data_IF_790240829001
#
_entry.id   IF_790240829001
#
_cell.length_a   1.000
_cell.length_b   1.000
_cell.length_c   1.000
_cell.angle_alpha   90.00
_cell.angle_beta   90.00
_cell.angle_gamma   90.00
#
_symmetry.space_group_name_H-M   'P 1'
#
loop_
_entity.id
_entity.type
_entity.pdbx_description
1 polymer ?
#
# COMPACT_ATOMS: atom_id res chain seq x y z
N UNK A 1 76.05 29.73 -44.01
CA UNK A 1 75.63 29.79 -42.54
C UNK A 1 75.51 28.37 -42.43
N UNK A 2 75.94 27.83 -42.28
CA UNK A 2 77.28 26.98 -41.54
C UNK A 2 76.86 27.82 -40.16
N UNK A 3 77.28 26.32 -39.41
CA UNK A 3 77.02 25.87 -37.88
C UNK A 3 77.15 26.61 -36.63
N UNK A 4 75.51 26.27 -36.28
CA UNK A 4 74.55 26.31 -35.06
C UNK A 4 72.90 25.59 -35.60
N UNK A 5 72.78 24.40 -34.62
CA UNK A 5 71.75 23.67 -34.87
C UNK A 5 71.74 22.04 -35.85
N UNK A 6 73.34 21.82 -35.37
CA UNK A 6 73.98 20.31 -35.24
C UNK A 6 74.63 20.18 -34.07
N UNK A 7 74.17 20.47 -32.68
CA UNK A 7 74.82 20.10 -31.14
C UNK A 7 73.66 19.89 -30.20
N UNK A 8 72.78 19.68 -30.65
CA UNK A 8 71.79 19.58 -29.74
C UNK A 8 70.54 18.31 -30.33
N UNK A 9 71.29 17.61 -30.86
CA UNK A 9 70.47 16.29 -31.34
C UNK A 9 71.07 15.03 -30.91
N UNK A 10 72.42 15.05 -30.15
CA UNK A 10 73.14 14.07 -30.31
C UNK A 10 73.08 14.20 -28.00
N UNK A 11 72.91 15.19 -27.19
CA UNK A 11 72.78 15.00 -26.24
C UNK A 11 71.65 14.54 -25.50
N UNK A 12 70.46 14.52 -26.04
CA UNK A 12 69.65 14.30 -25.32
C UNK A 12 68.86 12.20 -25.77
N UNK A 13 69.95 11.72 -26.40
CA UNK A 13 69.88 10.57 -26.54
C UNK A 13 70.95 9.52 -25.75
N UNK A 14 72.04 10.33 -25.02
CA UNK A 14 72.90 9.66 -24.01
C UNK A 14 72.52 9.68 -22.81
N UNK A 15 71.34 10.77 -22.54
CA UNK A 15 71.05 10.98 -20.93
C UNK A 15 69.99 9.94 -20.91
N UNK A 16 68.99 9.44 -21.41
CA UNK A 16 67.89 8.64 -21.66
C UNK A 16 68.61 7.03 -21.31
N UNK A 17 69.54 6.59 -21.87
CA UNK A 17 70.53 5.36 -21.36
C UNK A 17 71.47 5.62 -20.30
N UNK A 18 72.04 7.04 -19.68
CA UNK A 18 72.06 6.88 -18.44
C UNK A 18 71.13 6.58 -17.10
N UNK A 19 69.76 7.17 -17.22
CA UNK A 19 68.95 7.14 -16.17
C UNK A 19 68.32 5.81 -15.72
N UNK A 20 68.26 4.91 -16.95
CA UNK A 20 67.67 3.61 -17.27
C UNK A 20 68.87 2.58 -16.06
N UNK A 21 70.25 2.83 -16.75
CA UNK A 21 70.49 1.81 -15.64
C UNK A 21 70.87 1.74 -14.27
N UNK A 22 70.88 3.55 -13.89
CA UNK A 22 70.84 3.73 -12.47
C UNK A 22 69.74 3.50 -11.82
N UNK A 23 68.64 3.47 -12.42
CA UNK A 23 66.99 3.32 -11.46
C UNK A 23 67.24 1.34 -11.24
N UNK A 24 67.75 0.69 -12.69
CA UNK A 24 67.60 -0.62 -12.55
C UNK A 24 68.65 -1.39 -11.12
N UNK A 25 69.60 -0.48 -11.18
CA UNK A 25 70.32 -0.64 -9.66
C UNK A 25 70.25 -0.46 -8.30
N UNK A 26 68.93 0.49 -8.24
CA UNK A 26 68.73 0.99 -6.62
C UNK A 26 67.56 0.43 -5.86
N UNK A 27 66.85 -0.31 -6.52
CA UNK A 27 65.89 -0.67 -5.38
C UNK A 27 65.35 -2.18 -5.87
N UNK A 28 66.39 -3.00 -4.85
CA UNK A 28 66.61 -4.58 -4.15
C UNK A 28 65.22 -4.02 -2.77
N UNK A 29 64.30 -4.30 -2.92
CA UNK A 29 63.25 -4.19 -1.84
C UNK A 29 63.04 -5.36 -1.25
N UNK A 30 62.94 -6.01 -0.47
CA UNK A 30 63.07 -7.63 -0.08
C UNK A 30 61.61 -7.00 0.13
N UNK A 31 60.81 -8.52 -0.23
CA UNK A 31 59.47 -8.86 0.03
C UNK A 31 59.36 -9.10 1.44
N UNK A 32 58.13 -8.77 1.79
CA UNK A 32 57.63 -8.66 3.70
C UNK A 32 57.52 -10.32 3.48
N UNK A 33 57.99 -10.51 4.62
CA UNK A 33 57.83 -12.31 4.83
C UNK A 33 55.98 -12.58 5.08
N UNK A 34 55.89 -13.86 4.72
CA UNK A 34 54.38 -14.22 4.59
C UNK A 34 53.72 -14.37 6.27
N UNK A 35 52.49 -13.50 6.18
CA UNK A 35 52.29 -14.19 7.93
C UNK A 35 51.68 -15.62 7.84
N UNK A 36 51.89 -15.83 9.42
CA UNK A 36 51.98 -17.12 9.45
C UNK A 36 50.59 -17.47 9.29
N UNK A 37 50.03 -18.89 8.74
CA UNK A 37 48.72 -19.50 8.85
C UNK A 37 47.51 -18.95 9.95
N UNK A 38 46.54 -18.17 9.75
CA UNK A 38 45.79 -17.90 10.30
C UNK A 38 45.41 -19.52 10.39
N UNK A 39 44.74 -20.00 11.91
CA UNK A 39 44.14 -21.02 12.06
C UNK A 39 42.63 -20.61 12.29
N UNK A 40 41.58 -20.98 11.07
CA UNK A 40 40.56 -20.65 11.00
C UNK A 40 39.68 -21.46 11.75
N UNK A 41 39.41 -21.06 12.93
CA UNK A 41 38.89 -21.36 14.26
C UNK A 41 37.45 -21.14 12.88
N UNK A 42 36.63 -21.46 12.35
CA UNK A 42 35.16 -21.52 12.21
C UNK A 42 34.14 -21.98 13.08
N UNK A 43 34.06 -20.52 13.78
CA UNK A 43 33.01 -20.71 14.64
C UNK A 43 31.70 -20.87 13.57
N UNK A 44 31.48 -21.81 13.60
CA UNK A 44 29.87 -22.51 13.51
C UNK A 44 28.92 -22.38 14.33
N UNK A 45 28.73 -20.61 14.35
CA UNK A 45 26.80 -20.39 14.61
C UNK A 45 26.24 -20.63 13.59
N UNK A 46 25.87 -21.52 13.77
CA UNK A 46 24.45 -21.82 12.58
C UNK A 46 23.58 -20.72 12.76
N UNK A 47 22.96 -19.76 11.90
CA UNK A 47 22.05 -19.04 12.09
C UNK A 47 21.36 -19.48 12.69
N UNK A 48 20.70 -19.23 14.35
CA UNK A 48 19.77 -19.63 15.15
C UNK A 48 18.38 -18.86 14.15
N UNK A 49 17.35 -19.46 13.82
CA UNK A 49 16.16 -19.08 13.11
C UNK A 49 16.04 -17.63 14.30
N UNK A 50 15.86 -17.22 13.18
CA UNK A 50 15.42 -15.59 13.17
C UNK A 50 14.11 -16.25 14.14
N UNK A 51 13.44 -15.10 15.12
CA UNK A 51 12.30 -15.40 15.67
C UNK A 51 11.28 -15.06 14.90
N UNK A 52 9.89 -15.10 14.08
CA UNK A 52 9.20 -14.56 13.70
C UNK A 52 8.77 -13.51 14.96
N UNK A 53 8.65 -11.86 14.19
CA UNK A 53 8.40 -11.07 15.41
C UNK A 53 7.04 -10.57 14.76
N UNK A 54 5.55 -11.06 15.51
CA UNK A 54 4.61 -10.74 15.03
C UNK A 54 3.83 -8.87 15.01
N UNK A 55 3.51 -8.51 14.08
CA UNK A 55 2.47 -7.41 13.85
C UNK A 55 1.42 -7.58 14.15
N UNK A 56 0.56 -7.18 14.98
CA UNK A 56 -0.41 -7.37 15.67
C UNK A 56 -1.35 -6.54 15.19
N UNK A 57 -2.46 -6.70 14.12
CA UNK A 57 -3.86 -5.83 13.93
C UNK A 57 -4.59 -6.04 14.79
N UNK A 58 -5.14 -6.83 15.49
CA UNK A 58 -6.14 -7.29 16.64
C UNK A 58 -5.30 -8.98 17.24
N UNK A 59 -4.98 -8.37 18.54
CA UNK A 59 -4.62 -9.72 19.44
C UNK A 59 -5.75 -10.61 19.86
N UNK A 60 -5.33 -11.80 19.60
CA UNK A 60 -4.45 -12.35 19.24
C UNK A 60 -3.67 -12.80 17.38
N UNK A 61 -4.13 -12.02 16.61
CA UNK A 61 -3.86 -12.08 15.61
C UNK A 61 -3.00 -11.55 15.00
N UNK A 62 -1.91 -12.08 13.93
CA UNK A 62 -1.10 -11.30 13.58
C UNK A 62 -0.25 -11.83 12.70
N UNK A 63 0.44 -11.39 11.33
CA UNK A 63 1.27 -11.83 10.44
C UNK A 63 2.82 -11.10 10.66
N UNK A 64 3.37 -11.66 10.07
CA UNK A 64 5.20 -11.62 9.80
C UNK A 64 5.50 -11.83 8.40
N UNK A 65 6.51 -10.79 7.95
CA UNK A 65 7.52 -11.26 6.83
C UNK A 65 8.86 -11.44 6.79
N UNK A 66 8.95 -13.06 6.96
CA UNK A 66 10.17 -13.55 6.83
C UNK A 66 10.57 -14.41 5.79
N UNK A 67 11.86 -14.34 5.41
CA UNK A 67 12.38 -15.42 4.27
C UNK A 67 11.54 -14.86 3.07
N UNK A 68 10.95 -13.65 2.75
CA UNK A 68 10.01 -13.21 1.29
C UNK A 68 9.11 -14.05 1.30
N UNK A 69 8.48 -14.29 2.73
CA UNK A 69 7.36 -14.90 3.26
C UNK A 69 6.41 -14.70 4.04
N UNK A 70 4.93 -14.47 3.06
CA UNK A 70 3.66 -13.94 3.87
C UNK A 70 3.04 -15.19 5.29
N UNK A 71 3.90 -14.93 6.97
CA UNK A 71 3.28 -16.10 7.55
C UNK A 71 2.09 -15.22 8.65
N UNK A 72 1.13 -16.06 9.05
CA UNK A 72 0.00 -15.60 9.81
C UNK A 72 0.09 -16.46 11.06
N UNK A 73 -0.23 -15.88 12.54
CA UNK A 73 -0.74 -16.61 13.35
C UNK A 73 -2.10 -16.07 14.14
N UNK A 74 -2.33 -17.16 14.81
CA UNK A 74 -3.56 -16.93 15.61
C UNK A 74 -3.37 -16.96 16.87
N UNK A 75 -2.51 -17.31 17.50
CA UNK A 75 -2.42 -17.59 18.71
C UNK A 75 -1.04 -16.53 19.37
N UNK A 76 -0.61 -15.54 19.65
CA UNK A 76 0.39 -14.75 19.65
C UNK A 76 1.55 -15.35 19.43
N UNK A 77 1.80 -15.77 18.03
CA UNK A 77 3.21 -16.41 17.61
C UNK A 77 3.71 -17.61 18.42
N UNK A 78 2.89 -18.57 18.38
CA UNK A 78 2.78 -19.83 19.11
C UNK A 78 3.04 -20.53 18.43
N UNK A 79 2.19 -20.15 17.24
CA UNK A 79 2.26 -21.25 16.13
C UNK A 79 1.67 -20.15 14.82
N UNK A 80 2.60 -21.09 13.44
CA UNK A 80 2.53 -19.89 12.20
C UNK A 80 2.14 -20.93 11.06
N UNK A 81 1.64 -20.21 10.22
CA UNK A 81 0.90 -20.50 8.95
C UNK A 81 1.47 -19.75 7.97
N UNK A 82 2.27 -20.42 7.06
CA UNK A 82 2.53 -19.46 5.68
C UNK A 82 0.86 -19.24 4.66
N UNK A 83 1.14 -18.24 4.39
CA UNK A 83 -0.18 -18.04 2.89
C UNK A 83 0.76 -18.36 1.86
N UNK A 84 0.00 -19.73 0.84
CA UNK A 84 0.52 -19.62 -0.30
C UNK A 84 0.32 -18.13 -1.53
N UNK A 85 1.47 -17.03 -1.38
CA UNK A 85 1.27 -16.21 -2.37
C UNK A 85 3.16 -15.63 -1.85
N UNK A 86 3.11 -15.27 -3.19
CA UNK A 86 4.51 -14.50 -3.08
C UNK A 86 4.41 -13.03 -3.17
N UNK A 87 5.29 -12.46 -2.03
CA UNK A 87 5.45 -11.23 -1.33
C UNK A 87 4.81 -10.07 -2.24
N UNK A 88 5.75 -10.10 -4.03
CA UNK A 88 6.01 -9.46 -4.31
C UNK A 88 4.34 -8.82 -5.15
N UNK A 89 3.49 -9.97 -5.02
CA UNK A 89 1.82 -9.66 -5.85
C UNK A 89 0.97 -9.05 -4.70
N UNK A 90 1.64 -8.60 -3.39
CA UNK A 90 0.90 -7.95 -2.71
C UNK A 90 0.98 -7.03 -2.94
N UNK A 91 2.24 -6.51 -3.12
CA UNK A 91 2.65 -4.87 -3.61
C UNK A 91 2.75 -4.64 -4.80
N UNK A 92 2.17 -5.05 -5.97
CA UNK A 92 2.30 -4.81 -6.96
C UNK A 92 1.27 -3.52 -7.37
N UNK A 93 1.52 -2.79 -8.57
CA UNK A 93 0.73 -1.41 -8.57
C UNK A 93 1.48 -0.14 -8.58
N UNK A 94 0.35 0.96 -7.97
CA UNK A 94 0.84 2.12 -7.84
C UNK A 94 1.75 2.39 -6.67
N UNK A 95 1.70 1.43 -5.86
CA UNK A 95 2.36 1.27 -4.36
C UNK A 95 3.46 2.40 -4.22
N UNK A 96 3.73 3.16 -3.26
CA UNK A 96 4.92 3.80 -2.62
C UNK A 96 5.10 3.64 -1.31
N UNK A 97 4.60 2.91 -0.60
CA UNK A 97 5.05 2.71 0.99
C UNK A 97 5.74 1.47 1.02
N UNK A 98 6.20 0.73 2.22
CA UNK A 98 6.99 0.00 2.87
C UNK A 98 6.74 -1.38 2.30
N UNK A 99 7.02 -2.24 1.67
CA UNK A 99 6.87 -3.38 1.80
C UNK A 99 7.30 -4.24 3.01
N UNK A 100 7.26 -3.78 4.03
CA UNK A 100 7.54 -4.12 5.17
C UNK A 100 6.43 -4.66 6.49
N UNK A 101 5.05 -3.90 5.66
CA UNK A 101 3.78 -4.33 6.40
C UNK A 101 2.95 -4.02 4.95
N UNK A 102 1.64 -5.06 5.45
CA UNK A 102 0.71 -5.26 4.38
C UNK A 102 0.24 -3.74 4.12
N UNK A 103 -0.31 -4.12 3.17
CA UNK A 103 -1.06 -2.46 2.31
C UNK A 103 -2.26 -2.18 3.50
N UNK A 104 -2.52 -1.12 4.12
CA UNK A 104 -3.74 -1.15 4.72
C UNK A 104 -4.84 -1.19 3.97
N UNK A 105 -5.82 -2.15 4.50
CA UNK A 105 -7.43 -2.06 3.82
C UNK A 105 -6.91 -3.32 2.69
N UNK A 106 -6.10 -3.84 2.29
CA UNK A 106 -5.84 -4.46 1.30
C UNK A 106 -5.94 -6.32 1.29
N UNK A 107 -6.40 -6.53 3.05
CA UNK A 107 -6.33 -8.03 3.51
C UNK A 107 -7.60 -7.85 4.69
N UNK A 108 -7.78 -8.93 5.14
CA UNK A 108 -8.67 -8.77 6.12
C UNK A 108 -8.45 -10.22 6.90
N UNK A 109 -8.14 -10.29 8.24
CA UNK A 109 -7.28 -10.98 8.95
C UNK A 109 -8.32 -10.91 10.59
N UNK A 110 -8.98 -12.29 10.84
CA UNK A 110 -9.37 -12.26 11.86
C UNK A 110 -10.28 -13.60 11.95
N UNK A 111 -10.59 -14.27 13.11
CA UNK A 111 -11.10 -15.69 13.37
C UNK A 111 -12.38 -16.65 12.57
N UNK A 112 -12.38 -15.89 11.94
CA UNK A 112 -13.67 -16.24 10.94
C UNK A 112 -13.29 -16.56 8.99
N UNK A 113 -12.09 -15.21 9.11
CA UNK A 113 -11.65 -15.00 7.38
C UNK A 113 -10.13 -14.33 7.48
N UNK A 114 -9.74 -14.73 6.56
CA UNK A 114 -7.61 -14.54 6.76
C UNK A 114 -8.42 -14.26 4.74
N UNK A 115 -8.23 -12.91 4.17
CA UNK A 115 -8.16 -12.84 2.88
C UNK A 115 -7.08 -11.58 2.35
N UNK A 116 -6.38 -11.81 1.25
CA UNK A 116 -5.49 -11.24 0.91
C UNK A 116 -5.48 -10.45 -0.70
N UNK A 117 -6.09 -9.17 -1.32
CA UNK A 117 -5.96 -9.03 -2.06
C UNK A 117 -4.78 -8.40 -2.91
N UNK A 118 -4.71 -9.18 -3.92
CA UNK A 118 -3.46 -9.28 -4.36
C UNK A 118 -3.75 -9.09 -6.36
N UNK A 119 -2.48 -8.65 -6.63
CA UNK A 119 -2.60 -8.57 -8.37
C UNK A 119 -1.37 -9.49 -9.12
N UNK A 120 -1.84 -9.95 -9.93
CA UNK A 120 -0.39 -11.07 -11.08
C UNK A 120 -0.63 -10.39 -12.30
N UNK A 121 0.44 -10.42 -13.33
CA UNK A 121 0.60 -10.22 -14.25
C UNK A 121 0.24 -10.33 -15.40
N UNK A 122 -0.99 -9.90 -16.22
CA UNK A 122 -1.64 -10.74 -17.04
C UNK A 122 -0.75 -9.93 -18.73
N UNK A 123 -0.10 -10.32 -18.93
CA UNK A 123 0.44 -10.21 -20.48
C UNK A 123 1.42 -8.42 -20.24
N UNK A 124 0.72 -7.83 -21.83
CA UNK A 124 1.58 -6.66 -21.66
C UNK A 124 1.91 -5.33 -20.79
N UNK A 125 -0.15 -5.57 -20.48
CA UNK A 125 -0.30 -4.40 -20.22
C UNK A 125 -1.15 -4.59 -19.13
N UNK A 126 -2.12 -5.97 -18.98
CA UNK A 126 -2.66 -5.84 -17.98
C UNK A 126 -2.24 -6.80 -16.74
N UNK A 127 -2.96 -6.29 -15.25
CA UNK A 127 -3.27 -7.04 -14.24
C UNK A 127 -4.03 -7.90 -13.66
N UNK A 128 -3.76 -9.34 -13.67
CA UNK A 128 -5.36 -9.65 -13.06
C UNK A 128 -5.50 -9.42 -11.63
N UNK A 129 -6.42 -9.06 -10.72
CA UNK A 129 -7.04 -8.86 -9.59
C UNK A 129 -7.82 -10.11 -9.08
N UNK A 130 -6.90 -10.43 -7.89
CA UNK A 130 -7.64 -11.54 -6.82
C UNK A 130 -7.64 -11.54 -6.16
N UNK A 131 -8.48 -12.78 -5.28
CA UNK A 131 -8.98 -12.49 -3.86
C UNK A 131 -8.45 -13.95 -3.17
N UNK A 132 -7.11 -14.09 -2.62
CA UNK A 132 -6.56 -15.32 -2.01
C UNK A 132 -7.30 -15.27 -0.69
N UNK A 133 -8.00 -16.79 -0.42
CA UNK A 133 -8.44 -16.69 1.17
C UNK A 133 -8.67 -18.22 1.62
N UNK A 134 -8.87 -17.54 3.08
CA UNK A 134 -9.18 -18.61 4.02
C UNK A 134 -9.99 -18.56 5.06
N UNK A 135 -11.32 -19.95 5.42
CA UNK A 135 -12.33 -19.75 6.29
C UNK A 135 -11.96 -20.52 7.41
N UNK A 136 -10.52 -21.05 7.57
CA UNK A 136 -10.22 -22.36 8.59
C UNK A 136 -8.96 -21.77 8.96
N UNK A 137 -8.72 -20.67 9.18
CA UNK A 137 -7.33 -20.31 10.33
C UNK A 137 -6.41 -20.21 9.02
N UNK A 138 -5.85 -20.71 7.93
CA UNK A 138 -4.87 -20.87 7.15
C UNK A 138 -4.65 -22.43 6.77
N UNK A 139 -5.46 -23.53 6.79
CA UNK A 139 -5.50 -24.77 6.88
C UNK A 139 -5.94 -25.18 5.25
N UNK A 140 -6.72 -24.82 4.57
CA UNK A 140 -6.63 -24.72 3.12
C UNK A 140 -7.18 -22.94 2.53
N UNK A 141 -6.61 -22.81 1.29
CA UNK A 141 -7.14 -21.54 0.95
C UNK A 141 -7.64 -22.01 -0.70
N UNK A 142 -8.26 -20.65 -1.09
CA UNK A 142 -9.28 -20.62 -2.22
C UNK A 142 -8.42 -19.14 -3.29
N UNK A 143 -8.67 -19.45 -3.96
CA UNK A 143 -8.76 -17.84 -5.24
C UNK A 143 -9.72 -17.34 -5.50
N UNK A 144 -10.37 -16.66 -5.44
CA UNK A 144 -11.62 -16.10 -6.26
C UNK A 144 -10.88 -15.06 -7.39
N UNK A 145 -11.29 -15.40 -8.52
CA UNK A 145 -11.18 -13.56 -9.65
C UNK A 145 -12.03 -13.00 -9.52
N UNK A 146 -11.56 -11.58 -9.13
CA UNK A 146 -12.19 -10.04 -8.79
C UNK A 146 -12.03 -9.48 -10.51
N UNK A 147 -11.13 -9.62 -10.83
CA UNK A 147 -11.32 -8.93 -12.58
C UNK A 147 -9.96 -9.15 -13.30
N UNK A 148 -10.25 -9.84 -14.47
CA UNK A 148 -9.30 -10.52 -15.01
C UNK A 148 -8.43 -9.68 -16.10
N UNK A 149 -8.44 -8.59 -15.83
CA UNK A 149 -8.06 -7.34 -16.66
C UNK A 149 -8.08 -6.01 -16.54
N UNK A 150 -7.23 -5.44 -15.15
CA UNK A 150 -7.18 -4.12 -14.73
C UNK A 150 -6.03 -3.19 -15.11
N UNK A 151 -5.66 -1.80 -14.98
CA UNK A 151 -4.59 -1.29 -14.78
C UNK A 151 -4.02 -1.43 -13.58
N UNK A 152 -2.77 -1.17 -13.20
CA UNK A 152 -2.28 -1.01 -12.03
C UNK A 152 -2.63 -0.24 -11.35
N UNK A 153 -2.90 -0.74 -9.77
CA UNK A 153 -3.78 -0.66 -8.71
C UNK A 153 -3.00 0.32 -8.28
N UNK A 154 -4.04 1.79 -7.68
CA UNK A 154 -3.03 3.13 -6.82
C UNK A 154 -3.97 2.82 -5.84
N UNK A 155 -5.56 2.61 -5.95
CA UNK A 155 -6.07 1.80 -4.53
C UNK A 155 -6.60 0.92 -4.60
N UNK A 156 -6.79 0.22 -3.55
CA UNK A 156 -7.25 -0.93 -3.06
C UNK A 156 -8.01 -1.17 -1.74
N UNK A 157 -8.88 -1.92 -1.41
CA UNK A 157 -10.04 -1.69 -0.46
C UNK A 157 -10.92 -3.24 -0.58
N UNK A 158 -10.64 -4.12 0.82
CA UNK A 158 -11.46 -5.55 0.28
C UNK A 158 -11.85 -5.46 2.26
N UNK A 159 -13.33 -5.80 1.86
CA UNK A 159 -14.23 -6.08 3.55
C UNK A 159 -15.17 -7.34 3.22
N UNK A 160 -15.72 -7.37 4.66
CA UNK A 160 -17.02 -7.88 4.48
C UNK A 160 -17.52 -7.62 5.54
N UNK A 161 -19.21 -6.92 5.43
CA UNK A 161 -19.79 -6.76 6.52
C UNK A 161 -20.92 -8.01 7.01
N UNK A 162 -20.65 -8.92 6.09
CA UNK A 162 -20.91 -10.49 7.08
C UNK A 162 -20.50 -11.66 6.18
N UNK A 163 -20.62 -13.38 6.72
CA UNK A 163 -20.06 -14.23 5.95
C UNK A 163 -20.21 -14.06 4.44
N UNK A 164 -21.18 -13.40 3.96
CA UNK A 164 -21.45 -13.91 2.64
C UNK A 164 -21.25 -12.27 1.84
N UNK A 165 -22.00 -11.07 2.55
CA UNK A 165 -21.52 -9.84 1.43
C UNK A 165 -20.55 -9.15 1.71
N UNK A 166 -19.71 -9.23 0.78
CA UNK A 166 -18.43 -8.21 0.57
C UNK A 166 -18.26 -7.54 -0.24
N UNK A 167 -17.13 -6.49 -0.11
CA UNK A 167 -17.00 -5.60 -1.33
C UNK A 167 -15.29 -5.48 -1.43
N UNK A 168 -15.40 -5.42 -3.12
CA UNK A 168 -13.78 -4.30 -3.55
C UNK A 168 -13.97 -3.37 -3.76
N UNK A 169 -12.86 -2.20 -3.62
CA UNK A 169 -12.90 -1.33 -4.05
C UNK A 169 -11.55 -0.76 -4.50
N UNK A 170 -11.40 -0.58 -5.84
CA UNK A 170 -9.78 -0.85 -6.72
C UNK A 170 -10.10 0.85 -7.18
N UNK A 171 -8.98 1.37 -7.63
CA UNK A 171 -8.88 2.17 -8.74
C UNK A 171 -7.38 1.88 -9.63
N UNK A 172 -6.97 2.62 -10.54
CA UNK A 172 -5.93 2.84 -11.39
C UNK A 172 -6.21 3.37 -12.74
N UNK A 173 -5.43 3.29 -13.40
CA UNK A 173 -5.33 3.90 -14.40
C UNK A 173 -5.26 5.98 -14.48
N UNK A 174 -4.29 6.05 -13.90
CA UNK A 174 -4.27 7.34 -12.99
C UNK A 174 -3.37 8.67 -14.48
N UNK A 175 -4.21 9.04 -14.65
CA UNK A 175 -3.58 10.97 -15.44
C UNK A 175 -4.03 11.77 -15.03
N UNK A 176 -3.24 12.86 -14.82
CA UNK A 176 -3.72 14.31 -14.85
C UNK A 176 -4.24 14.10 -13.33
N UNK A 177 -4.14 13.83 -12.43
CA UNK A 177 -5.14 13.54 -10.83
C UNK A 177 -6.45 13.00 -11.51
N UNK A 178 -6.64 12.24 -12.02
CA UNK A 178 -7.76 11.39 -12.53
C UNK A 178 -7.73 10.24 -12.48
N UNK A 179 -8.59 9.30 -12.26
CA UNK A 179 -8.47 7.82 -12.17
C UNK A 179 -10.22 7.00 -12.55
N UNK A 180 -9.80 5.78 -12.62
CA UNK A 180 -11.11 5.38 -12.78
C UNK A 180 -11.04 3.82 -11.46
N UNK A 181 -12.32 4.31 -10.70
CA UNK A 181 -12.30 3.18 -9.24
C UNK A 181 -13.70 2.73 -9.87
N UNK A 182 -13.28 1.32 -9.40
CA UNK A 182 -14.43 0.20 -10.10
C UNK A 182 -14.57 -0.56 -8.52
N UNK A 183 -15.89 -0.39 -8.83
CA UNK A 183 -16.28 -1.54 -7.24
C UNK A 183 -17.16 -2.95 -7.15
N UNK A 184 -16.49 -3.71 -6.89
CA UNK A 184 -16.97 -4.96 -7.10
C UNK A 184 -18.01 -5.68 -5.77
N UNK A 185 -18.34 -5.99 -5.72
CA UNK A 185 -19.54 -6.90 -4.74
C UNK A 185 -19.80 -8.60 -4.40
N UNK A 186 -19.99 -9.34 -3.57
CA UNK A 186 -19.98 -11.10 -3.72
C UNK A 186 -21.52 -10.78 -3.19
N UNK A 187 -22.00 -11.94 -2.79
CA UNK A 187 -23.13 -12.10 -2.21
C UNK A 187 -22.88 -13.77 -2.01
N UNK A 188 -22.00 -14.49 -1.90
CA UNK A 188 -21.71 -15.83 -1.32
C UNK A 188 -20.13 -16.25 -1.04
N UNK A 189 -19.94 -14.89 -0.38
CA UNK A 189 -19.00 -14.86 0.56
C UNK A 189 -17.37 -14.84 -0.30
N UNK A 190 -17.44 -14.55 -1.35
CA UNK A 190 -16.38 -13.89 -2.32
C UNK A 190 -15.51 -15.34 -3.24
N UNK A 191 -16.70 -16.13 -3.33
CA UNK A 191 -16.48 -17.24 -4.34
C UNK A 191 -16.88 -16.13 -5.61
N UNK A 192 -17.85 -15.71 -5.78
CA UNK A 192 -17.98 -14.71 -7.02
C UNK A 192 -17.98 -13.28 -6.91
N UNK A 193 -17.98 -12.36 -7.89
CA UNK A 193 -17.87 -10.55 -7.95
C UNK A 193 -18.40 -10.16 -9.06
N UNK A 194 -19.29 -9.33 -8.57
CA UNK A 194 -20.03 -8.69 -9.72
C UNK A 194 -19.64 -7.09 -10.12
N UNK A 195 -19.45 -6.44 -10.52
CA UNK A 195 -19.10 -5.12 -11.30
C UNK A 195 -20.23 -4.57 -10.93
N UNK A 196 -20.35 -2.98 -10.07
CA UNK A 196 -21.06 -2.22 -9.76
C UNK A 196 -21.59 -1.00 -11.00
N UNK A 197 -22.31 -0.17 -11.19
CA UNK A 197 -22.22 0.90 -12.00
C UNK A 197 -21.37 1.51 -11.16
N UNK A 198 -20.48 2.67 -12.22
CA UNK A 198 -20.16 3.63 -12.05
C UNK A 198 -20.00 4.84 -11.32
N UNK A 199 -19.68 6.02 -10.24
CA UNK A 199 -20.27 7.16 -10.05
C UNK A 199 -19.84 8.00 -11.39
N UNK A 200 -20.49 8.69 -11.68
CA UNK A 200 -20.18 10.05 -12.62
C UNK A 200 -19.00 10.93 -11.95
N UNK A 201 -17.88 10.48 -11.54
CA UNK A 201 -16.63 11.32 -11.29
C UNK A 201 -15.47 10.23 -11.53
N UNK A 202 -14.52 10.95 -12.28
CA UNK A 202 -12.91 10.56 -12.08
C UNK A 202 -11.79 11.16 -11.21
N UNK A 203 -12.11 11.90 -10.28
CA UNK A 203 -11.38 12.57 -9.21
C UNK A 203 -10.72 11.16 -8.12
N UNK A 204 -9.45 11.64 -7.65
CA UNK A 204 -9.10 10.47 -7.26
C UNK A 204 -9.97 9.80 -5.81
N UNK A 205 -10.26 8.77 -6.11
CA UNK A 205 -10.80 7.66 -4.55
C UNK A 205 -10.23 8.35 -3.41
N UNK A 206 -10.86 8.47 -2.10
CA UNK A 206 -9.92 8.65 -0.67
C UNK A 206 -10.57 7.59 -0.51
N UNK A 207 -11.49 7.15 -0.03
CA UNK A 207 -12.21 5.97 0.53
C UNK A 207 -13.50 5.51 0.17
N UNK A 208 -13.71 4.21 0.72
CA UNK A 208 -14.76 3.82 0.12
C UNK A 208 -15.28 2.90 0.88
N UNK A 209 -16.74 2.36 0.95
CA UNK A 209 -16.86 0.85 1.86
C UNK A 209 -18.20 0.60 1.88
N UNK A 210 -19.08 -0.52 2.54
CA UNK A 210 -20.63 -0.55 2.81
C UNK A 210 -20.81 -0.92 4.20
N UNK A 211 -22.13 -0.12 4.43
CA UNK A 211 -22.46 -0.17 5.52
C UNK A 211 -23.89 -1.77 5.96
N UNK A 212 -24.22 -1.70 4.68
CA UNK A 212 -24.53 -3.53 4.49
C UNK A 212 -24.93 -3.78 3.22
N UNK A 213 -25.58 -4.77 2.64
CA UNK A 213 -25.60 -5.11 1.08
C UNK A 213 -26.39 -4.42 0.30
N UNK A 214 -27.26 -3.13 0.60
CA UNK A 214 -27.85 -1.96 -0.12
C UNK A 214 -27.03 -0.54 -0.41
N UNK A 215 -26.55 -0.17 0.83
CA UNK A 215 -26.20 1.25 1.07
C UNK A 215 -24.57 0.82 1.24
N UNK A 216 -23.61 1.20 0.19
CA UNK A 216 -22.23 1.59 -0.06
C UNK A 216 -22.11 3.31 -0.50
N UNK A 217 -20.93 3.50 0.58
CA UNK A 217 -20.29 4.62 0.19
C UNK A 217 -18.77 5.25 -0.78
N UNK A 218 -18.82 6.16 -1.31
CA UNK A 218 -17.69 6.16 -2.23
C UNK A 218 -17.04 7.91 -1.67
N UNK A 219 -15.78 8.03 -1.13
CA UNK A 219 -15.51 9.43 -1.30
C UNK A 219 -14.20 9.53 -2.27
N UNK A 220 -14.44 11.15 -2.34
CA UNK A 220 -13.74 11.42 -3.42
C UNK A 220 -12.80 12.85 -2.76
N UNK A 221 -11.52 13.08 -4.04
CA UNK A 221 -11.01 14.19 -3.73
C UNK A 221 -9.96 14.30 -2.79
N UNK A 222 -8.53 14.23 -3.41
CA UNK A 222 -7.37 14.08 -2.77
C UNK A 222 -6.67 14.91 -2.84
N UNK A 223 -6.76 15.92 -4.03
CA UNK A 223 -5.86 17.17 -4.28
C UNK A 223 -6.88 18.41 -4.29
N UNK A 224 -6.75 19.01 -3.36
CA UNK A 224 -7.30 20.69 -3.32
C UNK A 224 -8.84 20.15 -2.70
N UNK A 225 -9.28 19.53 -1.92
CA UNK A 225 -10.93 19.47 -2.32
C UNK A 225 -11.46 20.62 -1.42
N UNK A 226 -12.85 21.00 -1.54
CA UNK A 226 -13.14 22.36 -1.15
C UNK A 226 -14.20 21.87 -0.21
N UNK A 227 -14.87 20.93 -0.40
CA UNK A 227 -16.04 20.36 -0.21
C UNK A 227 -15.82 19.02 0.15
N UNK A 228 -16.95 17.94 0.66
CA UNK A 228 -16.82 16.45 0.82
C UNK A 228 -17.59 16.29 -0.80
N UNK A 229 -16.67 15.58 -1.65
CA UNK A 229 -17.51 14.43 -2.57
C UNK A 229 -17.59 13.37 -2.43
N UNK A 230 -18.68 12.62 -1.76
CA UNK A 230 -19.41 11.84 -1.41
C UNK A 230 -20.38 11.47 -2.72
N UNK A 231 -20.52 9.74 -2.42
CA UNK A 231 -21.22 9.08 -3.03
C UNK A 231 -21.79 7.54 -2.36
N UNK A 232 -23.63 7.64 -2.67
CA UNK A 232 -24.08 7.13 -2.51
C UNK A 232 -24.61 6.08 -3.12
N UNK A 233 -24.62 4.57 -2.76
CA UNK A 233 -25.90 3.47 -3.65
C UNK A 233 -26.77 3.12 -2.04
N UNK A 234 -28.12 2.46 -2.49
CA UNK A 234 -28.94 2.08 -1.94
C UNK A 234 -29.62 0.99 -2.24
N UNK A 235 -28.91 0.88 -3.70
CA UNK A 235 -29.51 -0.49 -4.37
C UNK A 235 -28.21 -1.81 -4.97
N UNK A 236 -27.16 -1.79 -3.95
CA UNK A 236 -26.51 -2.83 -3.91
C UNK A 236 -25.25 -2.05 -5.25
N UNK A 237 -25.12 -1.10 -5.60
CA UNK A 237 -24.32 -0.66 -6.41
C UNK A 237 -24.88 -0.70 -8.15
N UNK A 238 -26.54 -0.74 -8.25
CA UNK A 238 -26.86 -0.58 -9.31
C UNK A 238 -26.67 0.69 -9.65
N UNK A 239 -26.47 1.65 -8.81
CA UNK A 239 -26.64 3.03 -9.32
C UNK A 239 -26.08 3.46 -8.20
N UNK A 240 -25.34 4.81 -8.26
CA UNK A 240 -24.03 5.64 -7.43
C UNK A 240 -24.90 7.21 -7.78
N UNK A 241 -25.38 8.08 -6.57
CA UNK A 241 -25.51 9.24 -6.83
C UNK A 241 -24.71 10.20 -5.48
N UNK A 242 -24.27 11.18 -6.11
CA UNK A 242 -23.84 11.98 -4.89
C UNK A 242 -24.81 12.38 -3.64
N UNK A 243 -24.06 12.47 -2.71
CA UNK A 243 -24.64 13.36 -1.58
C UNK A 243 -24.63 14.27 -1.06
N UNK A 244 -25.40 14.47 -0.52
CA UNK A 244 -25.60 16.39 0.00
C UNK A 244 -25.44 16.58 1.25
N UNK A 245 -23.84 16.85 1.45
CA UNK A 245 -23.30 16.87 2.83
C UNK A 245 -23.80 18.69 3.13
N UNK A 246 -24.31 19.56 3.90
CA UNK A 246 -24.74 20.45 4.50
C UNK A 246 -23.80 20.99 5.62
N UNK A 247 -22.42 21.33 5.24
CA UNK A 247 -21.39 21.79 5.76
C UNK A 247 -21.71 23.33 6.16
N UNK A 248 -22.22 24.02 7.36
CA UNK A 248 -22.26 24.85 7.91
C UNK A 248 -21.54 26.08 7.02
N UNK A 249 -21.49 27.26 6.89
CA UNK A 249 -20.52 28.45 6.51
C UNK A 249 -19.33 28.99 7.23
N UNK A 250 -19.70 28.44 8.66
CA UNK A 250 -18.46 28.78 9.75
C UNK A 250 -17.46 27.07 9.45
N UNK A 251 -17.64 26.63 8.72
CA UNK A 251 -16.71 25.19 8.25
C UNK A 251 -16.39 25.06 7.05
N UNK A 252 -17.36 26.15 6.02
CA UNK A 252 -16.63 25.86 4.47
C UNK A 252 -15.30 25.75 4.19
N UNK A 253 -14.89 24.39 3.28
CA UNK A 253 -13.59 24.41 3.18
C UNK A 253 -12.79 23.72 4.41
N UNK A 254 -13.40 23.63 5.51
CA UNK A 254 -12.47 23.21 6.56
C UNK A 254 -12.94 21.41 6.81
N UNK A 255 -13.77 21.37 6.65
CA UNK A 255 -14.13 19.29 6.50
C UNK A 255 -14.79 18.95 4.96
N UNK A 256 -13.37 18.32 4.46
CA UNK A 256 -13.48 18.05 3.02
C UNK A 256 -12.98 16.54 2.56
N UNK A 257 -13.05 15.56 3.29
CA UNK A 257 -11.91 14.18 2.82
C UNK A 257 -13.33 13.51 3.91
N UNK A 258 -14.73 12.90 3.46
CA UNK A 258 -15.42 11.80 4.62
C UNK A 258 -14.74 10.59 4.97
N UNK A 259 -14.58 9.87 5.34
CA UNK A 259 -14.00 8.39 5.83
C UNK A 259 -15.32 7.98 5.26
N UNK A 260 -15.49 6.47 5.73
CA UNK A 260 -16.30 5.39 5.29
C UNK A 260 -17.35 6.00 6.42
N UNK A 261 -18.81 6.42 5.72
CA UNK A 261 -20.12 6.28 7.08
C UNK A 261 -19.83 5.02 7.69
N UNK A 262 -20.44 4.68 8.89
CA UNK A 262 -21.03 3.81 9.58
C UNK A 262 -22.17 3.88 10.06
N UNK A 263 -23.06 2.50 10.95
CA UNK A 263 -24.37 2.91 11.20
C UNK A 263 -23.93 3.33 12.93
N UNK A 264 -24.59 4.17 13.05
CA UNK A 264 -25.18 5.11 14.70
C UNK A 264 -25.94 4.67 14.95
N UNK A 265 -26.54 4.09 16.07
CA UNK A 265 -27.68 3.47 16.76
C UNK A 265 -28.48 3.27 15.84
N UNK A 266 -29.72 4.24 15.51
CA UNK A 266 -30.57 4.40 14.40
C UNK A 266 -30.23 4.93 13.05
N UNK A 267 -29.22 5.71 12.93
CA UNK A 267 -28.54 6.75 11.64
C UNK A 267 -27.60 6.26 11.17
N UNK A 268 -27.30 7.11 10.21
CA UNK A 268 -25.64 6.73 9.52
C UNK A 268 -24.84 8.29 10.15
N UNK A 269 -23.79 7.99 10.53
CA UNK A 269 -22.49 8.95 10.72
C UNK A 269 -21.68 8.87 9.78
N UNK A 270 -21.18 9.86 9.43
CA UNK A 270 -19.90 10.33 8.95
C UNK A 270 -18.65 10.87 9.46
N UNK A 271 -17.49 10.54 9.60
CA UNK A 271 -16.18 11.87 10.09
C UNK A 271 -15.49 12.03 8.96
N UNK A 272 -15.83 13.57 8.66
CA UNK A 272 -14.98 14.38 7.67
C UNK A 272 -13.73 15.26 8.36
N UNK A 273 -12.50 15.22 7.41
CA UNK A 273 -11.51 15.20 7.85
C UNK A 273 -11.03 16.32 7.00
N UNK A 274 -10.18 17.28 7.42
CA UNK A 274 -9.59 18.51 6.80
C UNK A 274 -9.09 18.66 6.10
N UNK A 275 -8.28 17.76 5.31
CA UNK A 275 -7.93 17.11 4.09
C UNK A 275 -6.21 17.46 4.07
N UNK A 276 -5.62 17.86 3.08
CA UNK A 276 -3.92 17.71 3.55
C UNK A 276 -3.49 19.03 3.35
N UNK A 277 -4.41 20.09 3.51
CA UNK A 277 -4.50 21.76 3.41
C UNK A 277 -5.06 22.01 4.72
N UNK A 278 -5.44 21.24 5.57
CA UNK A 278 -6.07 21.59 6.62
C UNK A 278 -5.62 22.33 8.03
N UNK A 279 -5.91 23.20 8.28
CA UNK A 279 -4.93 23.86 9.22
C UNK A 279 -6.44 24.18 10.54
N UNK A 280 -7.89 24.03 10.67
CA UNK A 280 -8.67 24.38 11.45
C UNK A 280 -8.69 24.23 12.96
N UNK A 281 -8.32 24.56 13.83
CA UNK A 281 -7.98 24.50 15.19
C UNK A 281 -6.55 23.46 15.41
N UNK A 282 -5.84 23.55 14.41
CA UNK A 282 -4.34 22.81 13.84
C UNK A 282 -4.63 21.65 13.78
N UNK A 283 -5.50 21.36 13.02
CA UNK A 283 -5.70 20.33 12.18
C UNK A 283 -6.45 19.15 13.05
N UNK A 284 -6.84 19.32 14.14
CA UNK A 284 -7.08 18.53 15.52
C UNK A 284 -8.43 18.34 15.86
N UNK A 285 -9.33 18.59 14.42
CA UNK A 285 -10.68 17.86 15.08
C UNK A 285 -10.81 17.52 13.65
N UNK A 286 -12.01 16.88 13.39
CA UNK A 286 -12.99 16.36 12.29
C UNK A 286 -14.32 17.02 12.76
N UNK A 287 -15.01 16.85 11.41
CA UNK A 287 -16.48 17.16 11.17
C UNK A 287 -17.10 15.85 11.58
N UNK A 288 -18.30 15.61 12.58
CA UNK A 288 -19.41 14.55 12.70
C UNK A 288 -20.17 15.09 11.56
N UNK A 289 -21.16 14.56 10.92
CA UNK A 289 -22.09 14.25 10.04
C UNK A 289 -23.26 13.18 10.34
N UNK A 290 -24.28 13.84 10.69
CA UNK A 290 -25.22 12.50 10.51
C UNK A 290 -26.44 12.64 9.36
N UNK A 291 -26.70 11.67 9.10
CA UNK A 291 -27.85 11.20 8.06
C UNK A 291 -29.26 10.36 8.45
N UNK A 292 -30.32 10.78 8.31
CA UNK A 292 -31.13 10.16 9.01
C UNK A 292 -31.89 9.54 7.63
N UNK A 293 -31.53 9.48 6.34
CA UNK A 293 -32.12 9.02 4.88
C UNK A 293 -31.25 8.14 4.50
N UNK A 294 -30.73 7.40 4.71
CA UNK A 294 -29.64 6.16 4.60
C UNK A 294 -28.69 6.92 3.61
N UNK A 295 -27.87 7.81 4.15
CA UNK A 295 -26.79 8.63 3.34
C UNK A 295 -26.97 9.84 2.59
N UNK A 296 -28.25 9.95 2.02
CA UNK A 296 -28.40 10.62 0.92
C UNK A 296 -28.12 12.29 0.77
N UNK A 297 -28.79 12.20 1.98
CA UNK A 297 -28.36 13.92 2.95
C UNK A 297 -27.83 14.05 4.29
N UNK A 298 -26.93 14.75 4.54
CA UNK A 298 -25.96 14.54 5.62
C UNK A 298 -25.90 16.21 6.24
N UNK A 299 -26.36 16.24 7.77
CA UNK A 299 -26.04 17.45 8.65
C UNK A 299 -25.18 17.16 9.58
N UNK A 300 -24.57 18.60 9.76
CA UNK A 300 -23.27 18.79 10.96
C UNK A 300 -24.19 18.80 12.18
N UNK A 301 -23.18 17.42 12.88
CA UNK A 301 -23.33 17.10 14.37
C UNK A 301 -22.37 18.15 15.48
N UNK A 302 -21.46 17.48 15.20
CA UNK A 302 -20.45 17.94 16.14
C UNK A 302 -19.15 18.29 15.80
N UNK A 303 -17.93 18.69 16.06
CA UNK A 303 -16.46 18.71 16.41
C UNK A 303 -16.16 17.42 16.85
N UNK A 304 -14.76 16.92 16.41
CA UNK A 304 -14.57 15.75 17.12
C UNK A 304 -13.34 15.47 17.13
N UNK A 305 -12.58 14.60 17.90
CA UNK A 305 -11.52 14.48 17.92
C UNK A 305 -10.45 13.50 16.61
N UNK A 306 -9.39 13.47 16.14
CA UNK A 306 -8.82 12.79 15.13
C UNK A 306 -8.90 11.75 15.31
N UNK A 307 -8.56 10.74 16.77
CA UNK A 307 -8.91 9.94 17.08
C UNK A 307 -9.46 9.44 17.16
N UNK A 308 -11.05 10.05 16.73
CA UNK A 308 -12.30 9.21 16.91
C UNK A 308 -12.71 8.72 15.69
N UNK A 309 -12.56 6.94 15.86
CA UNK A 309 -12.99 6.32 15.39
C UNK A 309 -14.26 5.74 14.95
N UNK A 310 -14.94 5.51 14.02
CA UNK A 310 -16.09 4.50 13.76
C UNK A 310 -16.26 3.29 14.77
N UNK A 311 -16.69 3.42 15.72
CA UNK A 311 -17.12 2.49 16.97
C UNK A 311 -17.72 1.28 16.43
#
# INVERSE_FOLDING_TARGET
MKKIIIGTACIMSTGLLAGTIYFEKSSNIPLPAAPPPVQEQALQSSPQPESLEPIYEQEPIGYSFQNDQLQITYDRGESWTEVPIEKEKLFQGEYGGSEQELIPNSYILNENRTAFLYTEDNGQNGKRVQLLYSLNQGATWQDAMVQEEYAPLRFRKVDFTNESFGYVIISGDRTMSQEWTTVYTTSDGGENWRETARPDTTRLIFDGGFVDKNTGFLSYGTINPEEPDLYVTQDGGDSWNKSNVLVPEKYEKHFVMAEVPFKEEDHLAVLIKQGPNGDYQGGRVKGKFISHDQGSTWEFSKEVDPNETSE
#
